data_IF_665623716851
#
_entry.id   IF_665623716851
#
_cell.length_a   1.000
_cell.length_b   1.000
_cell.length_c   1.000
_cell.angle_alpha   90.00
_cell.angle_beta   90.00
_cell.angle_gamma   90.00
#
_symmetry.space_group_name_H-M   'P 1'
#
loop_
_entity.id
_entity.type
_entity.pdbx_description
1 polymer ?
#
# COMPACT_ATOMS: atom_id res chain seq x y z
N UNK A 1 -45.62 -77.79 -28.87
CA UNK A 1 -44.18 -77.17 -29.26
C UNK A 1 -44.23 -75.95 -29.17
N UNK A 2 -43.18 -75.53 -28.36
CA UNK A 2 -42.99 -74.10 -27.29
C UNK A 2 -42.12 -72.87 -28.66
N UNK A 3 -42.94 -71.80 -28.32
CA UNK A 3 -42.00 -70.60 -28.15
C UNK A 3 -41.48 -69.98 -29.95
N UNK A 4 -41.24 -68.73 -29.80
CA UNK A 4 -40.86 -67.46 -28.79
C UNK A 4 -41.27 -66.13 -29.10
N UNK A 5 -40.87 -65.45 -27.73
CA UNK A 5 -41.46 -64.11 -27.54
C UNK A 5 -39.89 -63.03 -28.09
N UNK A 6 -40.35 -61.90 -28.78
CA UNK A 6 -39.61 -61.45 -28.95
C UNK A 6 -39.59 -60.13 -28.38
N UNK A 7 -38.77 -60.05 -27.31
CA UNK A 7 -38.35 -58.69 -26.31
C UNK A 7 -37.29 -57.94 -26.49
N UNK A 8 -38.19 -56.76 -27.26
CA UNK A 8 -37.04 -55.32 -27.30
C UNK A 8 -35.94 -55.24 -25.69
N UNK A 9 -34.91 -54.76 -25.97
CA UNK A 9 -33.86 -54.26 -24.75
C UNK A 9 -34.07 -52.87 -25.23
N UNK A 10 -34.37 -51.72 -24.18
CA UNK A 10 -33.97 -50.52 -24.65
C UNK A 10 -32.21 -49.78 -23.82
N UNK A 11 -31.62 -49.41 -24.55
CA UNK A 11 -30.24 -48.59 -24.86
C UNK A 11 -30.41 -47.68 -23.83
N UNK A 12 -29.93 -47.78 -22.29
CA UNK A 12 -29.79 -46.98 -21.56
C UNK A 12 -28.24 -46.09 -21.46
N UNK A 13 -28.68 -44.69 -22.07
CA UNK A 13 -27.54 -43.97 -21.96
C UNK A 13 -27.16 -42.81 -20.91
N UNK A 14 -25.85 -43.58 -20.05
CA UNK A 14 -25.74 -43.12 -19.18
C UNK A 14 -24.62 -41.72 -19.28
N UNK A 15 -25.32 -40.45 -19.34
CA UNK A 15 -24.61 -39.34 -18.89
C UNK A 15 -23.93 -38.70 -17.56
N UNK A 16 -22.74 -39.51 -17.31
CA UNK A 16 -22.29 -38.42 -15.98
C UNK A 16 -21.85 -36.99 -16.29
N UNK A 17 -22.46 -36.31 -15.47
CA UNK A 17 -21.83 -35.04 -15.48
C UNK A 17 -21.05 -34.84 -14.04
N UNK A 18 -19.49 -35.00 -14.57
CA UNK A 18 -18.80 -34.90 -13.40
C UNK A 18 -18.76 -33.14 -13.35
N UNK A 19 -19.21 -32.32 -11.75
CA UNK A 19 -19.08 -31.18 -11.27
C UNK A 19 -18.00 -31.26 -10.71
N UNK A 20 -16.75 -30.98 -11.31
CA UNK A 20 -15.36 -30.29 -11.30
C UNK A 20 -15.55 -28.73 -10.20
N UNK A 21 -15.86 -28.73 -8.82
CA UNK A 21 -15.67 -28.16 -8.33
C UNK A 21 -14.25 -27.47 -8.27
N UNK A 22 -13.72 -26.06 -8.92
CA UNK A 22 -12.44 -25.54 -8.79
C UNK A 22 -12.47 -25.38 -7.20
N UNK A 23 -11.40 -25.94 -6.88
CA UNK A 23 -10.97 -25.26 -5.13
C UNK A 23 -10.64 -24.05 -5.75
N UNK A 24 -10.97 -22.92 -5.40
CA UNK A 24 -10.21 -21.73 -5.64
C UNK A 24 -9.45 -21.48 -4.34
N UNK A 25 -8.12 -21.90 -4.52
CA UNK A 25 -7.20 -21.25 -3.18
C UNK A 25 -6.70 -19.58 -3.30
N UNK A 26 -7.36 -18.94 -2.11
CA UNK A 26 -7.23 -17.67 -2.18
C UNK A 26 -5.98 -17.79 -1.49
N UNK A 27 -5.28 -16.57 -2.50
CA UNK A 27 -3.94 -16.52 -2.46
C UNK A 27 -3.14 -16.09 -0.91
N UNK A 28 -2.37 -15.97 0.03
CA UNK A 28 -2.31 -15.59 1.24
C UNK A 28 -2.01 -14.07 1.19
N UNK A 29 -3.18 -13.47 1.48
CA UNK A 29 -3.57 -12.18 2.33
C UNK A 29 -2.51 -11.70 3.36
N UNK A 30 -1.61 -10.50 3.01
CA UNK A 30 -0.90 -10.30 3.84
C UNK A 30 -1.01 -8.84 4.89
N UNK A 31 -1.31 -8.46 6.04
CA UNK A 31 -1.59 -7.25 6.80
C UNK A 31 -0.45 -6.68 6.83
N UNK A 32 -0.41 -5.39 6.21
CA UNK A 32 0.02 -3.96 6.68
C UNK A 32 0.45 -3.62 7.96
N UNK A 33 1.30 -3.92 8.91
CA UNK A 33 1.53 -3.00 10.40
C UNK A 33 2.20 -1.90 10.31
N UNK A 34 2.71 -1.57 9.07
CA UNK A 34 3.33 -0.29 9.20
C UNK A 34 4.48 -0.32 8.21
N UNK A 35 5.44 0.48 8.27
CA UNK A 35 6.38 0.58 7.25
C UNK A 35 6.82 2.22 6.64
N UNK A 36 7.32 2.71 5.77
CA UNK A 36 7.62 3.84 5.29
C UNK A 36 7.50 3.55 4.04
N UNK A 37 7.38 4.69 3.18
CA UNK A 37 7.64 5.26 1.62
C UNK A 37 8.34 6.71 1.72
N UNK A 38 9.03 6.48 0.79
CA UNK A 38 9.49 7.93 0.28
C UNK A 38 9.67 8.44 -1.09
N UNK A 39 9.64 9.95 -1.24
CA UNK A 39 9.89 10.26 -2.89
C UNK A 39 11.00 11.05 -3.02
N UNK A 40 11.48 11.40 -4.02
CA UNK A 40 12.88 12.37 -4.31
C UNK A 40 12.08 12.62 -5.49
N UNK A 41 11.45 14.25 -4.99
CA UNK A 41 11.19 14.98 -6.59
C UNK A 41 12.71 15.19 -7.59
N UNK A 42 11.87 14.75 -8.70
CA UNK A 42 12.68 14.93 -10.24
C UNK A 42 13.13 16.38 -9.90
N UNK A 43 14.13 16.11 -10.44
CA UNK A 43 14.85 18.26 -11.02
C UNK A 43 13.60 18.57 -11.81
N UNK A 44 12.56 17.73 -12.74
CA UNK A 44 12.16 17.98 -13.81
C UNK A 44 10.60 19.24 -13.13
N UNK A 45 10.46 18.26 -11.67
CA UNK A 45 9.08 19.26 -11.19
C UNK A 45 9.49 20.03 -10.32
N UNK A 46 10.45 20.05 -9.80
CA UNK A 46 10.77 21.43 -8.82
C UNK A 46 11.41 22.21 -9.52
N UNK A 47 11.93 22.46 -11.12
CA UNK A 47 11.89 23.66 -11.91
C UNK A 47 10.15 23.79 -12.53
N UNK A 48 9.65 22.84 -12.70
CA UNK A 48 8.39 23.12 -13.27
C UNK A 48 7.32 23.89 -12.17
N UNK A 49 7.49 23.47 -10.82
CA UNK A 49 7.02 24.41 -9.64
C UNK A 49 7.49 25.91 -9.97
N UNK A 50 8.36 26.48 -10.46
CA UNK A 50 8.66 27.76 -10.93
C UNK A 50 8.48 28.63 -9.87
N UNK A 51 9.02 28.31 -8.61
CA UNK A 51 9.37 28.89 -7.18
C UNK A 51 8.20 28.59 -6.05
N UNK A 52 6.92 28.11 -6.36
CA UNK A 52 6.27 27.19 -5.36
C UNK A 52 7.23 26.52 -3.79
N UNK A 53 6.74 26.42 -3.54
CA UNK A 53 7.62 25.86 -2.03
C UNK A 53 7.36 24.81 -1.88
N UNK A 54 7.65 23.33 -1.89
CA UNK A 54 6.95 21.66 -1.48
C UNK A 54 7.53 21.83 -0.34
N UNK A 55 6.53 21.84 1.21
CA UNK A 55 6.73 21.77 2.48
C UNK A 55 5.85 20.13 2.80
N UNK A 56 6.58 19.49 3.13
CA UNK A 56 5.82 18.44 3.94
C UNK A 56 5.18 18.21 5.31
N UNK A 57 3.81 17.66 5.13
CA UNK A 57 2.41 17.70 5.77
C UNK A 57 2.69 16.42 7.04
N UNK A 58 3.10 16.81 8.11
CA UNK A 58 3.12 15.85 9.78
C UNK A 58 2.25 14.61 9.26
N UNK A 59 2.33 13.20 9.59
CA UNK A 59 3.58 13.20 10.11
C UNK A 59 4.48 12.73 9.14
N UNK A 60 4.48 12.94 7.61
CA UNK A 60 5.85 13.26 7.32
C UNK A 60 6.80 14.15 7.22
N UNK A 61 7.69 13.53 7.22
CA UNK A 61 9.41 13.96 7.58
C UNK A 61 10.11 14.24 6.02
N UNK A 62 11.25 15.24 5.96
CA UNK A 62 12.51 15.21 5.09
C UNK A 62 13.25 14.98 5.99
N UNK A 63 14.27 13.88 5.20
CA UNK A 63 15.46 13.64 5.61
C UNK A 63 16.37 14.63 6.06
N UNK A 64 17.23 14.72 7.51
CA UNK A 64 18.54 15.70 7.07
C UNK A 64 19.19 16.00 5.67
N UNK A 65 19.96 16.51 5.15
CA UNK A 65 20.71 16.98 3.90
C UNK A 65 20.11 15.63 3.04
N UNK A 66 19.12 15.80 2.69
CA UNK A 66 18.27 15.27 1.42
C UNK A 66 17.02 15.26 1.53
N UNK A 67 16.78 15.33 -0.50
CA UNK A 67 15.34 16.08 -0.76
C UNK A 67 14.01 14.99 -0.21
N UNK A 68 14.73 13.50 0.02
CA UNK A 68 13.88 12.91 0.43
C UNK A 68 13.06 13.06 1.51
N UNK A 69 11.46 13.40 0.73
CA UNK A 69 10.51 13.11 2.06
C UNK A 69 9.93 11.81 2.08
N UNK A 70 9.47 11.56 3.39
CA UNK A 70 9.20 10.51 3.66
C UNK A 70 7.73 10.25 4.34
N UNK A 71 6.94 9.31 4.30
CA UNK A 71 5.82 8.88 4.39
C UNK A 71 5.22 8.04 5.34
N UNK A 72 5.13 7.74 6.48
CA UNK A 72 4.75 6.64 7.59
C UNK A 72 3.50 5.56 6.91
N UNK A 73 3.81 4.73 6.78
CA UNK A 73 2.68 3.32 6.11
C UNK A 73 1.51 3.20 7.53
N UNK A 74 0.55 3.56 7.26
CA UNK A 74 -0.51 3.35 8.52
C UNK A 74 -1.09 2.13 8.34
N UNK A 75 -0.91 1.23 7.26
CA UNK A 75 -1.66 0.04 7.42
C UNK A 75 -1.91 -0.14 5.79
N UNK A 76 -2.85 -1.12 5.28
CA UNK A 76 -3.42 -1.75 4.41
C UNK A 76 -3.50 -3.55 4.13
N UNK A 77 -3.39 -3.73 3.56
CA UNK A 77 -3.26 -5.61 2.98
C UNK A 77 -3.34 -5.58 1.69
N UNK A 78 -2.35 -7.06 1.34
CA UNK A 78 -1.76 -7.05 0.10
C UNK A 78 -1.60 -8.44 -0.07
N UNK A 79 -2.48 -9.12 -1.18
CA UNK A 79 -2.57 -10.42 -1.85
C UNK A 79 -0.97 -10.48 -2.09
N UNK A 80 0.15 -11.31 -1.40
CA UNK A 80 1.41 -11.63 -2.15
C UNK A 80 1.91 -12.08 -3.39
N UNK A 81 0.40 -12.67 -3.94
CA UNK A 81 0.48 -13.33 -5.11
C UNK A 81 0.53 -12.19 -6.20
N UNK A 82 -0.66 -12.27 -6.34
CA UNK A 82 -1.08 -10.94 -7.14
C UNK A 82 -0.77 -8.93 -7.10
N UNK A 83 -0.09 -9.28 -6.32
CA UNK A 83 0.45 -7.96 -5.92
C UNK A 83 -0.63 -7.05 -5.82
N UNK A 84 -2.20 -7.30 -5.14
CA UNK A 84 -3.42 -6.48 -5.29
C UNK A 84 -3.22 -6.46 -4.13
N UNK A 85 -4.11 -4.77 -3.49
CA UNK A 85 -4.54 -4.63 -2.11
C UNK A 85 -4.39 -2.81 -2.47
N UNK A 86 -4.15 -2.35 -0.87
CA UNK A 86 -3.81 -1.13 -0.78
C UNK A 86 -2.79 -0.98 0.08
N UNK A 87 -2.26 0.05 0.21
CA UNK A 87 -1.53 0.52 1.13
C UNK A 87 -1.74 2.09 1.74
N UNK A 88 -2.51 2.69 3.12
CA UNK A 88 -2.66 3.66 3.24
C UNK A 88 -1.09 4.41 4.27
N UNK A 89 -1.37 5.60 3.96
CA UNK A 89 -0.39 6.45 4.31
C UNK A 89 -0.43 7.41 5.02
N UNK A 90 0.00 8.16 5.93
CA UNK A 90 -0.06 9.10 6.99
C UNK A 90 1.02 10.72 6.48
N UNK A 91 0.61 11.71 6.50
CA UNK A 91 0.99 13.05 6.00
C UNK A 91 0.89 13.26 4.67
N UNK A 92 1.59 14.07 3.72
CA UNK A 92 1.47 14.58 2.65
C UNK A 92 2.65 15.77 2.53
N UNK A 93 1.94 16.49 1.68
CA UNK A 93 2.80 17.78 1.06
C UNK A 93 1.51 18.68 0.79
N UNK A 94 2.59 19.80 0.95
CA UNK A 94 1.65 21.02 0.49
C UNK A 94 2.51 21.57 -0.66
N UNK A 95 2.36 22.56 -1.41
CA UNK A 95 2.94 23.19 -2.49
C UNK A 95 2.15 24.93 -2.32
N UNK A 96 3.69 25.71 -1.93
CA UNK A 96 2.99 26.83 -1.65
C UNK A 96 3.38 27.86 -2.52
N UNK A 97 2.49 28.52 -3.31
CA UNK A 97 3.35 29.65 -4.71
C UNK A 97 2.66 30.95 -4.17
N UNK A 98 4.05 31.80 -4.15
CA UNK A 98 4.02 33.10 -3.38
C UNK A 98 3.43 34.01 -4.28
N UNK A 99 3.74 33.54 -5.79
CA UNK A 99 3.15 34.43 -6.68
C UNK A 99 1.17 34.59 -6.40
N UNK A 100 0.46 33.08 -6.59
CA UNK A 100 -0.84 33.13 -6.83
C UNK A 100 -1.57 33.05 -5.28
N UNK A 101 -0.67 33.63 -4.19
CA UNK A 101 -1.21 33.17 -2.29
C UNK A 101 -1.81 32.16 -2.29
N UNK A 102 -1.48 31.04 -3.14
CA UNK A 102 -2.61 29.66 -3.01
C UNK A 102 -1.55 28.99 -2.03
N UNK A 103 -2.31 27.95 -1.18
CA UNK A 103 -1.79 26.22 -0.62
C UNK A 103 -2.41 25.70 -1.24
N UNK A 104 -1.91 24.60 -2.00
CA UNK A 104 -2.79 22.93 -2.06
C UNK A 104 -2.07 22.23 -1.41
N UNK A 105 -2.63 21.33 -0.95
CA UNK A 105 -2.28 20.30 0.40
C UNK A 105 -2.76 19.02 -0.31
N UNK A 106 -1.77 18.34 -0.66
CA UNK A 106 -2.21 16.09 -1.02
C UNK A 106 -1.92 15.59 0.27
N UNK A 107 -2.85 14.79 0.89
CA UNK A 107 -2.69 14.31 2.08
C UNK A 107 -3.52 12.71 2.04
N UNK A 108 -3.07 12.32 3.56
CA UNK A 108 -3.19 10.59 3.32
C UNK A 108 -3.32 9.96 1.97
N UNK A 109 -1.90 9.74 1.17
CA UNK A 109 -1.42 8.82 0.22
C UNK A 109 -2.44 7.32 0.35
N UNK A 110 -2.65 7.00 -0.52
CA UNK A 110 -3.63 5.40 -0.90
C UNK A 110 -2.49 5.01 -1.97
N UNK A 111 -1.80 4.07 -1.66
CA UNK A 111 -1.44 2.96 -3.34
C UNK A 111 -2.40 2.11 -3.09
N UNK A 112 -2.94 2.04 -4.35
CA UNK A 112 -4.21 1.11 -4.56
C UNK A 112 -3.62 0.42 -5.96
N UNK A 113 -3.87 -1.19 -5.86
CA UNK A 113 -2.81 -1.99 -6.79
C UNK A 113 -4.70 -3.14 -6.80
N UNK A 114 -5.18 -3.13 -8.12
CA UNK A 114 -5.69 -3.65 -8.71
C UNK A 114 -5.70 -4.89 -10.15
N UNK A 115 -6.54 -5.77 -9.74
CA UNK A 115 -6.14 -6.75 -10.72
C UNK A 115 -7.01 -6.68 -12.07
N UNK A 116 -6.50 -5.88 -13.65
CA UNK A 116 -6.94 -5.56 -14.09
C UNK A 116 -7.91 -7.05 -15.27
N UNK A 117 -8.61 -7.44 -15.10
CA UNK A 117 -9.75 -8.36 -15.63
C UNK A 117 -9.36 -8.51 -17.14
N UNK A 118 -9.55 -7.27 -17.63
CA UNK A 118 -9.04 -7.26 -19.00
C UNK A 118 -8.82 -8.36 -19.61
N UNK A 119 -8.73 -9.25 -19.88
CA UNK A 119 -8.23 -10.26 -20.89
C UNK A 119 -7.96 -9.86 -22.10
N UNK A 120 -6.67 -9.18 -22.17
CA UNK A 120 -5.85 -8.93 -23.24
C UNK A 120 -5.56 -10.51 -23.75
N UNK A 121 -6.49 -10.65 -24.79
CA UNK A 121 -5.83 -11.86 -25.09
C UNK A 121 -4.83 -12.27 -25.90
N UNK A 122 -3.70 -12.28 -25.39
CA UNK A 122 -2.33 -12.44 -26.06
C UNK A 122 -2.58 -12.80 -26.74
N UNK A 123 -1.79 -12.35 -27.81
CA UNK A 123 -1.57 -12.98 -29.26
C UNK A 123 -0.85 -14.27 -29.20
N UNK A 124 0.00 -14.45 -28.57
CA UNK A 124 0.51 -15.81 -28.25
C UNK A 124 -0.19 -16.83 -26.91
N UNK A 125 -0.84 -16.77 -26.60
CA UNK A 125 -1.61 -17.42 -26.02
C UNK A 125 -1.13 -17.47 -24.35
N UNK A 126 0.10 -16.42 -23.62
CA UNK A 126 -0.06 -16.44 -21.99
C UNK A 126 -0.77 -15.27 -21.89
N UNK A 127 -1.79 -15.17 -21.14
CA UNK A 127 -2.59 -14.25 -20.65
C UNK A 127 -2.18 -14.19 -18.81
N UNK A 128 -1.35 -13.05 -19.00
CA UNK A 128 -1.25 -12.35 -18.06
C UNK A 128 -2.25 -11.75 -17.62
N UNK A 129 -2.50 -11.49 -16.12
CA UNK A 129 -3.18 -10.81 -15.64
C UNK A 129 -2.41 -8.86 -15.16
N UNK A 130 -2.86 -8.51 -15.85
CA UNK A 130 -1.96 -7.24 -15.42
C UNK A 130 -2.22 -6.18 -14.62
N UNK A 131 -1.83 -5.61 -13.38
CA UNK A 131 -2.29 -4.92 -12.38
C UNK A 131 -2.19 -3.45 -12.51
N UNK A 132 -3.09 -2.42 -12.03
CA UNK A 132 -3.11 -1.16 -12.13
C UNK A 132 -2.74 -0.79 -11.04
N UNK A 133 -1.47 -0.03 -11.11
CA UNK A 133 -1.24 0.96 -9.72
C UNK A 133 -1.63 1.80 -9.46
N UNK A 134 -2.56 2.72 -8.88
CA UNK A 134 -2.66 4.40 -8.87
C UNK A 134 -2.62 4.69 -7.34
N UNK A 135 -2.02 5.74 -7.25
CA UNK A 135 -1.07 6.36 -5.50
C UNK A 135 -2.49 7.31 -5.99
N UNK A 136 -3.65 8.32 -5.02
CA UNK A 136 -4.57 8.49 -4.64
C UNK A 136 -3.86 9.91 -3.63
N UNK A 137 -4.54 11.16 -3.32
CA UNK A 137 -4.44 11.91 -1.93
C UNK A 137 -5.57 12.67 -1.80
N UNK A 138 -5.90 12.82 -1.14
CA UNK A 138 -6.71 14.15 -0.54
C UNK A 138 -6.43 15.08 -0.94
N UNK A 139 -6.61 16.12 -1.64
CA UNK A 139 -6.48 17.00 -2.00
C UNK A 139 -7.44 18.13 -1.16
N UNK A 140 -6.53 19.78 -0.96
CA UNK A 140 -7.35 20.84 -0.24
C UNK A 140 -6.66 21.68 -0.63
N UNK A 141 -7.15 23.29 -0.77
CA UNK A 141 -7.28 24.32 -1.34
C UNK A 141 -7.24 25.53 -0.09
N UNK A 142 -6.39 26.25 0.58
CA UNK A 142 -6.36 26.94 1.28
C UNK A 142 -6.86 26.12 2.55
N UNK A 143 -6.76 24.89 2.81
CA UNK A 143 -7.25 24.56 4.28
C UNK A 143 -8.42 24.00 3.85
N UNK A 144 -8.99 24.14 2.75
CA UNK A 144 -10.64 23.54 2.70
C UNK A 144 -10.08 22.22 1.97
N UNK A 145 -10.82 20.71 2.33
CA UNK A 145 -11.04 19.94 1.34
C UNK A 145 -11.79 20.09 0.24
N UNK A 146 -10.91 19.30 -1.10
CA UNK A 146 -12.09 19.29 -2.22
C UNK A 146 -12.50 18.08 -2.36
N UNK A 147 -11.27 16.84 -2.15
CA UNK A 147 -11.85 15.38 -2.09
C UNK A 147 -10.64 14.67 -2.35
N UNK A 148 -10.88 13.14 -3.15
CA UNK A 148 -9.68 12.44 -3.16
C UNK A 148 -9.52 12.39 -4.70
N UNK A 149 -8.34 12.62 -5.29
CA UNK A 149 -7.87 12.74 -6.36
C UNK A 149 -6.85 11.68 -6.87
N UNK A 150 -6.85 11.01 -8.15
CA UNK A 150 -5.49 10.39 -8.72
C UNK A 150 -4.42 11.21 -9.31
N UNK A 151 -3.24 10.94 -8.22
CA UNK A 151 -1.77 11.45 -7.96
C UNK A 151 -1.39 10.71 -8.74
N UNK A 152 -0.82 9.27 -8.69
CA UNK A 152 0.45 9.35 -9.53
C UNK A 152 0.19 8.29 -10.09
N UNK A 153 0.71 7.89 -11.40
CA UNK A 153 0.81 6.21 -11.54
C UNK A 153 1.98 6.14 -11.76
N UNK A 154 2.45 4.52 -11.20
CA UNK A 154 4.04 3.90 -11.09
C UNK A 154 4.77 4.18 -12.47
N UNK A 155 5.55 4.61 -13.45
CA UNK A 155 6.18 4.40 -14.29
C UNK A 155 7.99 3.61 -14.19
N UNK A 156 7.74 2.71 -15.57
CA UNK A 156 9.00 1.76 -15.40
C UNK A 156 8.83 0.46 -15.10
N UNK A 157 10.34 -0.06 -14.72
CA UNK A 157 9.89 -1.42 -14.68
C UNK A 157 9.20 -1.61 -13.40
N UNK A 158 9.01 -3.22 -13.45
CA UNK A 158 8.21 -4.08 -12.41
C UNK A 158 8.49 -3.80 -10.94
N UNK A 159 7.44 -3.38 -10.10
CA UNK A 159 7.33 -3.43 -8.80
C UNK A 159 8.47 -4.79 -7.85
N UNK A 160 9.53 -4.30 -7.71
CA UNK A 160 10.45 -5.72 -7.40
C UNK A 160 10.14 -5.97 -5.70
N UNK A 161 9.50 -6.84 -5.62
CA UNK A 161 8.78 -7.09 -4.35
C UNK A 161 10.49 -8.03 -3.93
N UNK A 162 10.86 -7.12 -3.14
CA UNK A 162 11.75 -8.00 -1.67
C UNK A 162 11.15 -8.56 -0.91
N UNK A 163 10.79 -10.18 -0.76
CA UNK A 163 10.21 -10.52 0.86
C UNK A 163 11.11 -11.03 1.88
N UNK A 164 11.60 -10.20 2.89
CA UNK A 164 12.67 -11.20 3.93
C UNK A 164 11.92 -10.94 4.82
N UNK A 165 11.15 -12.71 5.08
CA UNK A 165 10.96 -12.70 6.07
C UNK A 165 9.46 -11.84 6.72
N UNK A 166 8.94 -10.80 7.55
CA UNK A 166 7.91 -10.08 8.10
C UNK A 166 8.19 -9.03 7.28
N UNK A 167 9.21 -8.82 6.17
CA UNK A 167 9.63 -7.26 5.74
C UNK A 167 9.31 -7.54 3.89
N UNK A 168 8.62 -6.40 3.00
CA UNK A 168 8.46 -6.17 1.89
C UNK A 168 9.06 -5.21 1.50
N UNK A 169 10.04 -5.19 0.66
CA UNK A 169 10.42 -3.81 0.14
C UNK A 169 9.25 -3.89 -1.51
N UNK A 170 9.44 -2.87 -1.91
CA UNK A 170 8.95 -2.33 -3.02
C UNK A 170 9.91 -1.02 -3.77
N UNK A 171 10.89 -1.01 -5.01
CA UNK A 171 11.86 -0.09 -5.07
C UNK A 171 11.37 -0.39 -6.28
N UNK A 172 11.70 1.49 -6.35
CA UNK A 172 12.03 2.46 -7.58
C UNK A 172 10.87 2.42 -8.88
N UNK A 173 10.01 2.62 -8.43
CA UNK A 173 9.05 3.47 -9.27
C UNK A 173 8.96 4.67 -9.25
N UNK A 174 9.18 5.13 -10.98
CA UNK A 174 8.92 6.75 -11.05
C UNK A 174 7.39 6.87 -10.92
N UNK A 175 7.33 8.25 -9.91
CA UNK A 175 6.18 8.74 -9.78
C UNK A 175 5.86 10.01 -11.13
N UNK A 176 4.42 9.43 -12.09
CA UNK A 176 4.09 10.16 -12.67
C UNK A 176 3.01 10.77 -12.68
N UNK A 177 2.59 12.40 -13.10
CA UNK A 177 1.50 12.30 -12.79
C UNK A 177 0.03 12.34 -13.36
N UNK A 178 -0.93 12.13 -12.99
CA UNK A 178 -2.35 11.81 -13.68
C UNK A 178 -2.69 13.07 -14.40
N UNK A 179 -3.83 12.56 -15.61
CA UNK A 179 -4.67 13.89 -15.98
C UNK A 179 -5.23 14.54 -14.80
N UNK A 180 -5.63 13.62 -14.11
CA UNK A 180 -6.41 14.74 -13.08
C UNK A 180 -5.65 15.12 -12.38
N UNK A 181 -4.45 14.91 -11.55
CA UNK A 181 -3.87 15.61 -10.84
C UNK A 181 -3.12 16.65 -11.91
N UNK A 182 -2.58 16.97 -12.65
CA UNK A 182 -1.83 17.97 -13.66
C UNK A 182 -3.44 18.82 -13.92
N UNK A 183 -4.40 18.66 -14.09
CA UNK A 183 -5.34 19.08 -14.24
C UNK A 183 -5.77 20.17 -13.10
N UNK A 184 -5.81 19.30 -11.74
CA UNK A 184 -6.25 20.12 -10.83
C UNK A 184 -5.04 21.16 -10.24
N UNK A 185 -3.69 20.48 -10.89
CA UNK A 185 -2.40 21.59 -9.71
C UNK A 185 -2.66 22.89 -10.59
N UNK A 186 -2.60 22.37 -12.22
CA UNK A 186 -2.68 23.10 -13.33
C UNK A 186 -3.54 24.52 -12.66
N UNK A 187 -4.72 23.92 -12.77
CA UNK A 187 -5.96 24.80 -11.80
C UNK A 187 -5.93 25.68 -10.70
N UNK A 188 -5.67 25.14 -9.76
CA UNK A 188 -5.13 25.57 -8.49
C UNK A 188 -4.15 26.27 -8.57
N UNK A 189 -2.70 25.98 -8.89
CA UNK A 189 -1.73 26.72 -8.45
C UNK A 189 -0.80 27.24 -9.74
N UNK A 190 -1.77 27.84 -11.05
CA UNK A 190 -1.55 28.37 -12.38
C UNK A 190 -0.39 28.15 -13.11
N UNK A 191 0.30 26.95 -13.03
CA UNK A 191 1.29 26.37 -13.06
C UNK A 191 1.55 25.61 -14.46
N UNK A 192 1.14 25.73 -15.90
CA UNK A 192 0.79 25.37 -16.82
C UNK A 192 2.01 24.35 -17.26
N UNK A 193 3.42 24.05 -16.75
CA UNK A 193 4.13 23.13 -16.93
C UNK A 193 3.84 21.79 -15.96
N UNK A 194 3.04 21.80 -15.06
CA UNK A 194 2.32 20.34 -14.46
C UNK A 194 1.46 20.02 -15.51
N UNK A 195 2.31 18.81 -16.45
CA UNK A 195 1.34 17.94 -17.23
C UNK A 195 1.15 16.73 -17.06
N UNK A 196 -0.18 16.19 -17.49
CA UNK A 196 0.00 14.51 -17.32
C UNK A 196 0.98 13.74 -18.03
N UNK A 197 1.76 12.58 -16.82
CA UNK A 197 3.22 11.82 -17.83
C UNK A 197 4.06 12.07 -17.16
N UNK A 198 4.26 14.01 -16.89
CA UNK A 198 5.11 14.19 -16.23
C UNK A 198 5.80 13.35 -14.85
N UNK A 199 7.29 13.41 -15.14
CA UNK A 199 7.91 12.58 -13.67
C UNK A 199 7.94 13.09 -12.55
N UNK A 200 7.13 12.89 -11.25
CA UNK A 200 7.27 13.67 -9.97
C UNK A 200 8.76 13.36 -9.44
N UNK A 201 9.14 12.27 -9.28
CA UNK A 201 10.20 11.73 -8.68
C UNK A 201 10.20 10.13 -8.77
N UNK A 202 11.12 9.74 -7.97
CA UNK A 202 11.34 8.11 -7.35
C UNK A 202 10.63 8.13 -6.33
N UNK A 203 9.92 6.72 -6.02
CA UNK A 203 9.99 6.04 -4.50
C UNK A 203 10.54 5.33 -4.79
N UNK A 204 10.32 5.08 -3.10
CA UNK A 204 11.16 3.32 -2.44
C UNK A 204 9.73 3.48 -1.44
N UNK A 205 9.58 2.17 -1.33
CA UNK A 205 8.80 1.72 -0.12
C UNK A 205 8.93 0.69 0.39
N UNK A 206 9.15 0.68 1.63
CA UNK A 206 9.25 -0.54 2.62
C UNK A 206 8.12 -0.85 3.59
N UNK A 207 7.82 -2.01 3.65
CA UNK A 207 6.09 -2.22 4.37
C UNK A 207 6.78 -3.13 5.89
N UNK A 208 6.60 -3.47 6.26
CA UNK A 208 6.69 -4.61 7.78
C UNK A 208 5.35 -4.85 7.35
N UNK A 209 5.22 -6.62 7.37
CA UNK A 209 4.18 -7.51 7.48
C UNK A 209 3.76 -8.15 8.09
N UNK A 210 2.60 -8.60 8.63
CA UNK A 210 2.00 -10.08 9.53
C UNK A 210 1.63 -11.17 8.79
N UNK A 211 2.12 -11.64 8.05
CA UNK A 211 1.29 -13.49 7.49
C UNK A 211 0.79 -13.86 8.43
N UNK A 212 -0.38 -13.72 8.21
CA UNK A 212 -1.64 -14.69 8.97
C UNK A 212 -0.80 -16.38 8.94
N UNK A 213 -1.09 -16.68 9.66
CA UNK A 213 -0.06 -18.47 10.08
C UNK A 213 -1.39 -19.11 9.21
N UNK A 214 -1.26 -19.92 8.28
CA UNK A 214 -2.32 -21.37 7.98
C UNK A 214 -2.64 -21.93 9.52
N UNK A 215 -4.01 -22.01 9.66
CA UNK A 215 -4.05 -22.89 10.95
C UNK A 215 -3.27 -24.10 11.08
N UNK A 216 -2.54 -24.36 11.55
CA UNK A 216 -1.82 -25.72 12.14
C UNK A 216 -2.91 -26.22 12.49
N UNK A 217 -3.26 -27.36 12.51
CA UNK A 217 -5.01 -27.86 13.14
C UNK A 217 -3.74 -28.14 14.60
N UNK A 218 -4.30 -27.59 15.86
CA UNK A 218 -3.20 -27.66 16.71
C UNK A 218 -3.07 -28.79 17.45
N UNK A 219 -1.80 -29.42 17.44
CA UNK A 219 -1.55 -30.48 18.41
C UNK A 219 -0.79 -29.68 19.75
N UNK A 220 -1.79 -28.92 20.87
CA UNK A 220 -1.22 -28.42 22.07
C UNK A 220 -0.11 -29.22 22.43
N UNK A 221 0.86 -29.40 22.43
CA UNK A 221 1.90 -29.90 24.03
C UNK A 221 1.80 -28.63 24.90
N UNK A 222 1.50 -28.97 25.83
CA UNK A 222 1.22 -28.26 27.20
C UNK A 222 3.01 -28.98 27.87
N UNK A 223 4.00 -27.76 27.78
CA UNK A 223 4.98 -29.04 28.77
C UNK A 223 5.02 -27.36 29.56
N UNK A 224 3.90 -27.14 30.79
CA UNK A 224 3.59 -26.70 31.69
C UNK A 224 5.37 -26.68 32.71
N UNK A 225 6.18 -25.82 33.47
CA UNK A 225 7.16 -25.70 34.20
C UNK A 225 6.46 -24.61 35.16
N UNK A 226 5.85 -24.86 36.04
CA UNK A 226 5.36 -24.30 37.01
C UNK A 226 6.59 -24.48 38.24
N UNK A 227 7.29 -23.66 38.74
CA UNK A 227 8.31 -23.54 40.16
C UNK A 227 9.24 -22.60 40.07
N UNK A 228 9.40 -21.53 41.40
CA UNK A 228 8.23 -21.45 42.39
C UNK A 228 9.19 -20.24 43.09
N UNK A 229 8.13 -19.70 43.51
CA UNK A 229 8.39 -18.27 44.90
C UNK A 229 9.42 -18.47 45.37
N UNK A 230 10.31 -17.21 45.42
CA UNK A 230 10.73 -16.63 46.59
C UNK A 230 10.73 -15.45 46.81
N UNK A 231 9.64 -15.16 47.61
CA UNK A 231 10.08 -13.30 48.25
C UNK A 231 11.27 -13.03 49.11
N UNK A 232 12.01 -12.11 48.89
CA UNK A 232 12.34 -11.48 50.12
C UNK A 232 12.18 -10.08 50.37
N UNK A 233 11.57 -9.60 51.38
CA UNK A 233 11.07 -8.26 51.94
C UNK A 233 12.09 -7.88 53.07
N UNK A 234 12.42 -6.31 52.76
CA UNK A 234 13.53 -5.82 53.50
C UNK A 234 14.60 -5.36 53.33
N UNK A 235 14.56 -4.25 52.96
CA UNK A 235 15.21 -2.86 53.45
C UNK A 235 14.53 -1.51 53.15
N UNK A 236 14.12 -0.93 54.18
CA UNK A 236 13.75 0.54 53.94
C UNK A 236 15.30 1.07 54.41
N UNK A 237 15.17 2.23 53.72
CA UNK A 237 15.35 3.34 54.19
C UNK A 237 15.03 4.40 54.18
N UNK A 238 14.68 5.31 54.81
CA UNK A 238 13.01 6.37 53.96
C UNK A 238 14.49 7.39 54.20
N UNK A 239 13.81 9.08 54.47
CA UNK A 239 14.29 9.73 54.57
C UNK A 239 14.92 11.00 53.50
N UNK A 240 13.77 12.13 52.59
CA UNK A 240 13.44 12.86 53.35
C UNK A 240 14.66 14.05 52.68
N UNK A 241 14.23 14.98 52.45
CA UNK A 241 13.33 16.39 52.02
C UNK A 241 13.66 17.18 50.50
N UNK A 242 12.93 17.95 50.19
CA UNK A 242 12.61 18.91 49.11
C UNK A 242 14.38 19.59 49.14
N UNK A 243 14.40 20.53 47.93
CA UNK A 243 14.65 21.66 48.11
C UNK A 243 14.49 22.34 46.39
N UNK A 244 13.66 23.31 46.42
CA UNK A 244 13.07 24.75 45.69
C UNK A 244 14.06 25.29 45.20
N UNK A 245 15.12 25.61 44.30
CA UNK A 245 15.71 26.96 44.00
C UNK A 245 15.94 27.21 42.83
N UNK A 246 15.03 28.56 42.62
CA UNK A 246 14.76 29.57 41.64
C UNK A 246 16.10 30.42 41.79
N UNK A 247 16.51 31.23 40.88
CA UNK A 247 16.58 32.01 40.24
C UNK A 247 18.25 32.17 39.53
N UNK A 248 19.15 32.91 38.24
CA UNK A 248 18.54 34.08 38.01
C UNK A 248 18.76 34.37 37.01
#
# INVERSE_FOLDING_TARGET
MPEAIMRSLPTALLLVLGLASATSLAAPTAQIKGGQSSIIPSAEVIDALGGCVLERVKPGTVKPDDDRLRFPVAGGALDLEGLVGEIDHKGGINLSCFEQAKVVSLQNFRVETVRNDVLVEPVDGSSEAETATVITALAGVDGNLTGRIDLFVPAGADLEVIVAGSRVQLRKANLMLTEEAATFLTEELGIATLVEGMVFGESFTRLNLRLEKENDSGEKSNNGKAKGKNKDPNDADADEEEDVGNGD
#
